data_IF_047307968262
#
_entry.id   IF_047307968262
#
_cell.length_a   1.000
_cell.length_b   1.000
_cell.length_c   1.000
_cell.angle_alpha   90.00
_cell.angle_beta   90.00
_cell.angle_gamma   90.00
#
_symmetry.space_group_name_H-M   'P 1'
#
loop_
_entity.id
_entity.type
_entity.pdbx_description
1 polymer ?
#
# COMPACT_ATOMS: atom_id res chain seq x y z
N UNK A 1 0.71 0.99 -23.75
CA UNK A 1 0.65 2.26 -22.51
C UNK A 1 1.03 2.01 -21.70
N UNK A 2 2.63 2.34 -21.78
CA UNK A 2 3.46 2.09 -20.35
C UNK A 2 3.95 3.48 -19.30
N UNK A 3 2.98 3.70 -18.47
CA UNK A 3 2.84 4.41 -17.51
C UNK A 3 4.12 4.44 -16.66
N UNK A 4 5.22 5.03 -17.24
CA UNK A 4 6.74 4.96 -16.75
C UNK A 4 6.97 5.97 -15.46
N UNK A 5 5.76 6.82 -15.44
CA UNK A 5 6.14 7.53 -14.32
C UNK A 5 4.66 7.02 -13.06
N UNK A 6 5.41 6.81 -12.26
CA UNK A 6 4.64 6.60 -10.73
C UNK A 6 3.91 7.93 -10.28
N UNK A 7 2.62 8.04 -9.32
CA UNK A 7 2.19 8.85 -8.99
C UNK A 7 3.21 10.09 -8.13
N UNK A 8 3.61 11.03 -9.09
CA UNK A 8 4.34 12.29 -8.68
C UNK A 8 3.98 13.21 -7.85
N UNK A 9 2.62 13.53 -7.22
CA UNK A 9 2.01 13.99 -6.67
C UNK A 9 2.38 13.63 -5.18
N UNK A 10 3.41 14.24 -4.30
CA UNK A 10 3.66 14.41 -3.06
C UNK A 10 4.78 13.00 -2.11
N UNK A 11 5.93 12.92 -3.14
CA UNK A 11 6.76 12.46 -3.04
C UNK A 11 7.01 11.01 -3.13
N UNK A 12 6.32 10.13 -3.75
CA UNK A 12 5.91 8.80 -3.65
C UNK A 12 5.15 7.75 -2.99
N UNK A 13 4.61 6.98 -3.09
CA UNK A 13 4.32 6.09 -2.15
C UNK A 13 4.32 5.66 -0.60
N UNK A 14 3.80 4.91 0.03
CA UNK A 14 4.51 4.53 1.63
C UNK A 14 5.69 3.27 0.99
N UNK A 15 5.16 2.67 0.24
CA UNK A 15 6.27 1.75 0.48
C UNK A 15 7.56 2.31 -0.27
N UNK A 16 7.84 2.97 -0.82
CA UNK A 16 8.92 4.00 -1.53
C UNK A 16 9.49 4.45 -0.33
N UNK A 17 8.67 5.40 0.38
CA UNK A 17 9.40 5.91 1.78
C UNK A 17 10.13 4.64 2.61
N UNK A 18 9.01 3.59 2.75
CA UNK A 18 9.69 2.34 3.63
C UNK A 18 10.98 2.25 3.06
N UNK A 19 11.18 2.26 1.67
CA UNK A 19 12.58 1.52 1.01
C UNK A 19 13.50 2.80 1.12
N UNK A 20 13.27 4.00 0.87
CA UNK A 20 14.53 4.76 1.24
C UNK A 20 14.84 5.21 2.40
N UNK A 21 13.96 5.14 3.38
CA UNK A 21 14.13 5.08 4.72
C UNK A 21 15.45 3.82 5.45
N UNK A 22 14.77 2.63 4.94
CA UNK A 22 15.30 1.30 5.22
C UNK A 22 17.14 1.40 4.70
N UNK A 23 17.10 2.37 3.30
CA UNK A 23 18.75 2.02 3.16
C UNK A 23 19.32 3.58 3.33
N UNK A 24 18.99 4.23 3.44
CA UNK A 24 19.48 5.13 4.67
C UNK A 24 19.81 4.83 6.50
N UNK A 25 19.56 3.42 6.27
CA UNK A 25 19.60 2.80 7.71
C UNK A 25 19.04 3.97 9.18
N UNK A 26 17.89 4.89 8.40
CA UNK A 26 16.87 5.28 9.24
C UNK A 26 16.01 4.00 9.91
N UNK A 27 16.44 4.49 11.41
CA UNK A 27 15.25 3.58 12.38
C UNK A 27 13.57 3.77 12.13
N UNK A 28 12.79 3.34 12.48
CA UNK A 28 11.48 3.24 11.35
C UNK A 28 10.14 3.10 12.79
N UNK A 29 9.67 4.29 12.70
CA UNK A 29 8.62 4.04 14.05
C UNK A 29 7.51 4.10 13.82
N UNK A 30 6.58 2.85 13.35
CA UNK A 30 5.30 2.87 12.62
C UNK A 30 3.98 2.73 13.50
N UNK A 31 2.91 3.59 12.87
CA UNK A 31 1.89 3.03 13.55
C UNK A 31 1.28 1.66 13.87
N UNK A 32 0.76 1.05 14.60
CA UNK A 32 0.20 -0.34 14.63
C UNK A 32 -1.08 -0.64 14.81
N UNK A 33 -1.67 0.81 15.53
CA UNK A 33 -3.25 0.42 15.45
C UNK A 33 -3.65 1.64 14.61
N UNK A 34 -2.95 1.63 13.36
CA UNK A 34 -4.65 2.24 11.76
C UNK A 34 -4.41 1.02 11.12
N UNK A 35 -5.59 0.24 11.07
CA UNK A 35 -5.46 -0.44 9.91
C UNK A 35 -5.80 -0.03 8.98
N UNK A 36 -5.78 -1.05 7.78
CA UNK A 36 -6.17 -0.47 6.08
C UNK A 36 -5.68 -1.86 5.35
N UNK A 37 -6.52 -1.67 3.98
CA UNK A 37 -6.26 -2.92 2.80
C UNK A 37 -4.98 -2.28 2.05
N UNK A 38 -4.01 -2.61 1.80
CA UNK A 38 -3.10 -1.52 1.02
C UNK A 38 -3.72 -2.46 -0.63
N UNK A 39 -3.28 -1.35 -1.11
CA UNK A 39 -4.03 -1.79 -2.57
C UNK A 39 -2.93 -1.70 -3.48
N UNK A 40 -2.58 -2.52 -4.59
CA UNK A 40 -2.20 -1.78 -6.02
C UNK A 40 -2.83 -1.66 -7.43
N UNK A 41 -2.49 -0.21 -7.50
CA UNK A 41 -2.77 0.27 -8.38
C UNK A 41 -3.16 -0.45 -9.69
N UNK A 42 -2.36 -1.37 -10.29
CA UNK A 42 -2.39 -2.25 -11.73
C UNK A 42 -3.57 -3.17 -11.24
N UNK A 43 -3.83 -4.00 -9.87
CA UNK A 43 -4.98 -4.61 -9.34
C UNK A 43 -6.37 -3.69 -9.95
N UNK A 44 -6.35 -2.98 -9.37
CA UNK A 44 -7.69 -1.80 -9.03
C UNK A 44 -8.05 -1.03 -10.22
N UNK A 45 -7.17 -0.86 -11.16
CA UNK A 45 -7.20 -0.57 -12.31
C UNK A 45 -7.50 -1.78 -13.57
N UNK A 46 -6.94 -2.85 -13.43
CA UNK A 46 -7.81 -3.99 -14.15
C UNK A 46 -9.29 -4.56 -13.95
N UNK A 47 -9.34 -4.12 -12.66
CA UNK A 47 -10.89 -4.60 -12.06
C UNK A 47 -11.77 -3.26 -12.56
N UNK A 48 -11.27 -1.99 -12.56
CA UNK A 48 -11.77 -0.93 -13.00
C UNK A 48 -12.30 -1.04 -14.63
N UNK A 49 -11.12 -1.54 -15.17
CA UNK A 49 -11.26 -1.68 -16.36
C UNK A 49 -12.40 -2.63 -16.89
N UNK A 50 -12.23 -4.13 -15.99
CA UNK A 50 -13.23 -5.59 -16.40
C UNK A 50 -14.65 -4.80 -16.29
N UNK A 51 -15.27 -4.12 -15.17
CA UNK A 51 -16.61 -3.22 -14.33
C UNK A 51 -16.70 -2.84 -15.88
N UNK A 52 -15.69 -1.45 -16.66
CA UNK A 52 -16.42 -0.76 -17.59
C UNK A 52 -16.71 -1.75 -18.95
N UNK A 53 -15.79 -2.65 -19.10
CA UNK A 53 -16.14 -3.70 -20.12
C UNK A 53 -17.19 -5.09 -20.29
N UNK A 54 -17.44 -5.47 -19.00
CA UNK A 54 -18.66 -6.37 -18.41
C UNK A 54 -19.63 -5.22 -18.21
N UNK A 55 -19.72 -3.92 -18.70
CA UNK A 55 -21.37 -2.77 -18.82
C UNK A 55 -21.71 -3.27 -16.69
N UNK A 56 -21.08 -3.66 -16.08
CA UNK A 56 -21.33 -3.62 -14.73
C UNK A 56 -22.46 -2.38 -14.59
N UNK A 57 -23.46 -2.85 -13.60
CA UNK A 57 -24.68 -1.52 -13.15
C UNK A 57 -24.07 -0.38 -12.70
N UNK A 58 -24.14 0.72 -12.96
CA UNK A 58 -23.52 1.59 -12.45
C UNK A 58 -23.72 1.66 -11.03
N UNK A 59 -23.50 2.57 -10.35
CA UNK A 59 -23.31 3.30 -8.59
C UNK A 59 -21.66 2.77 -8.20
N UNK A 60 -22.09 2.82 -7.01
CA UNK A 60 -20.28 3.02 -5.97
C UNK A 60 -19.82 1.56 -6.06
N UNK A 61 -18.65 1.33 -6.21
CA UNK A 61 -17.74 0.44 -5.92
C UNK A 61 -16.47 0.63 -4.90
N UNK A 62 -16.06 -0.23 -4.53
CA UNK A 62 -14.80 -0.86 -3.29
C UNK A 62 -14.21 -1.32 -4.10
N UNK A 63 -13.02 -0.81 -4.77
CA UNK A 63 -11.89 -2.22 -5.40
C UNK A 63 -10.60 -1.85 -4.19
N UNK A 64 -10.57 -2.99 -3.75
CA UNK A 64 -9.58 -2.55 -2.91
C UNK A 64 -8.99 -4.24 -3.10
N UNK A 65 -7.64 -4.98 -2.51
CA UNK A 65 -6.96 -6.13 -2.50
C UNK A 65 -7.46 -6.48 -1.09
N UNK A 66 -7.70 -7.98 -1.37
CA UNK A 66 -8.34 -8.31 -0.25
C UNK A 66 -7.32 -8.55 0.82
N UNK A 67 -7.76 -8.52 2.32
CA UNK A 67 -7.25 -8.62 3.87
C UNK A 67 -6.86 -7.52 4.03
N UNK A 68 -5.95 -7.11 5.18
CA UNK A 68 -6.04 -5.61 5.86
C UNK A 68 -4.98 -5.66 6.68
N UNK A 69 -4.34 -5.24 7.22
CA UNK A 69 -2.78 -4.67 8.32
C UNK A 69 -3.02 -3.36 8.79
N UNK A 70 -2.55 -3.60 9.88
CA UNK A 70 -1.91 -2.03 10.09
C UNK A 70 -0.86 -1.40 8.88
N UNK A 71 -0.57 -0.19 9.19
CA UNK A 71 1.13 0.44 8.49
C UNK A 71 2.21 -0.40 9.50
N UNK A 72 1.99 -1.01 10.60
CA UNK A 72 3.61 -1.35 10.96
C UNK A 72 3.54 -2.91 9.91
N UNK A 73 2.36 -3.44 10.12
CA UNK A 73 2.37 -4.73 9.55
C UNK A 73 2.85 -4.56 7.95
N UNK A 74 2.55 -3.75 7.18
CA UNK A 74 2.62 -3.54 5.99
C UNK A 74 4.01 -3.19 6.09
N UNK A 75 4.66 -1.89 6.48
CA UNK A 75 6.29 -1.74 6.81
C UNK A 75 7.25 -2.90 7.12
N UNK A 76 6.91 -3.75 7.72
CA UNK A 76 7.20 -5.25 7.93
C UNK A 76 7.47 -5.80 7.05
N UNK A 77 6.12 -5.84 5.77
CA UNK A 77 6.15 -6.92 4.68
C UNK A 77 6.99 -6.20 3.77
N UNK A 78 6.85 -4.96 3.53
CA UNK A 78 7.92 -4.41 2.21
C UNK A 78 9.55 -4.46 3.20
N UNK A 79 9.97 -4.54 3.90
CA UNK A 79 11.43 -4.90 4.55
C UNK A 79 11.41 -6.09 4.31
N UNK A 80 10.80 -7.13 4.43
CA UNK A 80 10.67 -8.72 3.97
C UNK A 80 11.08 -8.84 2.87
N UNK A 81 9.92 -8.31 1.70
CA UNK A 81 9.99 -8.92 0.51
C UNK A 81 10.93 -7.87 -0.22
N UNK A 82 11.42 -6.70 0.21
CA UNK A 82 12.78 -5.89 -0.41
C UNK A 82 14.01 -6.54 0.12
N UNK A 83 13.83 -7.02 1.14
CA UNK A 83 15.35 -7.68 1.36
C UNK A 83 16.02 -6.56 1.91
N UNK A 84 15.57 -5.87 2.40
CA UNK A 84 16.32 -4.38 3.32
C UNK A 84 16.13 -4.62 4.69
N UNK A 85 17.22 -3.89 5.72
CA UNK A 85 17.02 -4.44 7.02
C UNK A 85 17.23 -2.68 7.74
N UNK A 86 16.17 -2.68 8.90
CA UNK A 86 16.65 -1.54 9.55
C UNK A 86 15.66 -1.92 10.87
N UNK A 87 15.98 -1.56 12.09
CA UNK A 87 15.40 -1.15 12.92
C UNK A 87 14.10 -0.82 12.91
N UNK A 88 12.71 -1.28 13.18
CA UNK A 88 11.46 -0.88 12.86
C UNK A 88 10.35 -1.18 14.47
N UNK A 89 9.63 -0.17 15.07
CA UNK A 89 8.96 -0.27 15.84
C UNK A 89 7.91 0.12 16.43
N UNK A 90 6.93 -0.58 16.52
CA UNK A 90 5.28 -0.24 17.06
C UNK A 90 5.54 0.89 17.35
N UNK A 91 4.06 1.75 16.85
CA UNK A 91 4.12 3.22 18.02
C UNK A 91 2.53 2.96 17.95
N UNK A 92 1.60 3.93 18.64
CA UNK A 92 0.16 4.07 18.98
C UNK A 92 0.36 5.19 18.13
N UNK A 93 -0.94 5.89 17.26
CA UNK A 93 -1.51 6.73 16.45
C UNK A 93 -1.18 7.97 17.52
N UNK A 94 -1.39 8.04 18.86
CA UNK A 94 -1.22 8.90 20.17
C UNK A 94 -0.18 9.39 19.98
N UNK A 95 1.26 8.88 19.67
CA UNK A 95 2.56 9.37 19.50
C UNK A 95 2.67 10.51 18.21
N UNK A 96 1.88 10.59 17.36
CA UNK A 96 1.89 11.38 16.45
C UNK A 96 1.17 11.84 16.10
N UNK A 97 1.01 13.47 16.36
CA UNK A 97 0.24 14.54 15.83
C UNK A 97 0.34 14.43 14.60
N UNK A 98 -0.55 14.18 13.67
CA UNK A 98 -1.15 14.30 12.65
C UNK A 98 -2.04 15.39 12.68
N UNK A 99 -1.55 16.39 11.25
CA UNK A 99 -3.05 17.23 10.89
C UNK A 99 -4.13 16.84 10.76
N UNK A 100 -4.35 15.93 10.41
CA UNK A 100 -5.61 15.23 9.64
C UNK A 100 -6.27 13.77 10.97
N UNK A 101 -7.18 13.66 11.04
CA UNK A 101 -6.99 12.74 12.01
C UNK A 101 -7.79 11.71 10.85
N UNK A 102 -7.08 10.31 11.11
CA UNK A 102 -7.53 9.28 10.43
C UNK A 102 -8.24 8.11 11.05
N UNK A 103 -8.96 7.56 10.44
CA UNK A 103 -9.50 6.50 11.18
C UNK A 103 -9.08 5.58 11.28
N UNK A 104 -9.32 4.66 12.82
CA UNK A 104 -8.54 3.48 13.32
C UNK A 104 -8.95 2.32 12.33
N UNK A 105 -9.78 2.29 11.78
CA UNK A 105 -10.10 1.35 10.71
C UNK A 105 -10.88 1.86 9.51
N UNK A 106 -10.02 1.24 8.99
CA UNK A 106 -10.20 1.70 7.25
C UNK A 106 -10.48 0.52 5.86
N UNK A 107 -9.75 -0.57 6.11
CA UNK A 107 -10.42 -1.70 5.43
C UNK A 107 -11.98 -1.56 5.08
N UNK A 108 -11.76 -2.01 3.77
CA UNK A 108 -13.29 -1.75 2.66
C UNK A 108 -13.42 -3.50 2.40
N UNK A 109 -14.84 -3.83 2.55
CA UNK A 109 -15.23 -4.52 1.95
C UNK A 109 -16.01 -4.33 0.28
N UNK A 110 -15.78 -4.80 -0.37
CA UNK A 110 -16.73 -4.89 -1.56
C UNK A 110 -17.97 -5.64 -1.58
N UNK A 111 -19.31 -4.60 -1.52
CA UNK A 111 -20.60 -5.03 -1.62
C UNK A 111 -20.94 -5.58 -3.28
N UNK A 112 -20.66 -5.60 -3.81
CA UNK A 112 -20.70 -6.35 -5.41
C UNK A 112 -20.32 -7.04 -6.24
N UNK A 113 -19.21 -7.86 -4.70
CA UNK A 113 -18.41 -9.24 -5.40
C UNK A 113 -17.40 -8.56 -5.60
N UNK A 114 -16.69 -7.76 -6.05
CA UNK A 114 -15.29 -7.92 -6.43
C UNK A 114 -14.66 -8.23 -5.16
N UNK A 115 -13.45 -9.23 -5.60
CA UNK A 115 -12.38 -9.85 -4.60
C UNK A 115 -11.07 -9.78 -5.65
N UNK A 116 -10.37 -8.75 -5.55
CA UNK A 116 -9.23 -8.60 -5.68
C UNK A 116 -8.21 -10.18 -4.68
N UNK A 117 -7.39 -10.30 -5.35
CA UNK A 117 -6.37 -11.35 -4.16
C UNK A 117 -5.67 -10.62 -3.40
N UNK A 118 -4.95 -11.18 -2.19
CA UNK A 118 -4.55 -10.84 -1.08
C UNK A 118 -3.49 -9.77 -1.28
N UNK A 119 -3.48 -8.53 -0.09
CA UNK A 119 -2.60 -7.65 -0.35
C UNK A 119 -1.46 -7.80 -0.15
N UNK A 120 -1.25 -8.87 0.46
CA UNK A 120 0.77 -9.48 0.45
C UNK A 120 0.99 -10.18 -0.90
N UNK A 121 0.35 -10.89 -1.66
CA UNK A 121 0.67 -11.08 -3.20
C UNK A 121 1.19 -10.23 -3.80
N UNK A 122 -0.03 -9.10 -4.30
CA UNK A 122 0.01 -8.00 -4.38
C UNK A 122 1.38 -6.90 -4.57
N UNK A 123 1.79 -7.30 -3.09
CA UNK A 123 2.65 -6.32 -2.21
C UNK A 123 3.88 -6.73 -2.90
N UNK A 124 4.16 -8.34 -3.12
CA UNK A 124 5.40 -8.93 -3.39
C UNK A 124 5.35 -8.39 -5.06
N UNK A 125 4.41 -8.52 -5.96
CA UNK A 125 4.25 -8.14 -7.45
C UNK A 125 4.50 -6.50 -7.06
N UNK A 126 4.03 -5.97 -6.59
CA UNK A 126 4.75 -4.51 -6.89
C UNK A 126 6.13 -4.18 -6.52
N UNK A 127 6.91 -5.26 -5.41
CA UNK A 127 8.12 -5.02 -5.17
C UNK A 127 9.26 -5.62 -6.16
N UNK A 128 8.24 -7.10 -6.74
CA UNK A 128 9.38 -7.04 -8.02
C UNK A 128 9.29 -6.10 -9.00
N UNK A 129 8.04 -5.96 -9.26
CA UNK A 129 7.85 -4.76 -10.41
C UNK A 129 8.84 -3.29 -10.58
N UNK A 130 9.49 -3.06 -9.33
CA UNK A 130 10.49 -2.19 -8.93
C UNK A 130 11.71 -2.41 -8.72
N UNK A 131 12.96 -1.28 -10.08
CA UNK A 131 13.79 -1.57 -9.63
C UNK A 131 14.44 -0.71 -8.35
N UNK A 132 14.26 -2.21 -7.07
CA UNK A 132 14.84 -1.45 -6.06
C UNK A 132 16.38 -0.37 -5.80
N UNK A 133 17.21 -1.14 -6.46
CA UNK A 133 18.34 -0.56 -6.81
C UNK A 133 18.60 0.52 -7.64
N UNK A 134 17.76 1.34 -8.32
CA UNK A 134 17.58 2.72 -8.78
C UNK A 134 16.37 3.87 -8.00
N UNK A 135 16.09 3.68 -6.61
CA UNK A 135 15.73 4.74 -5.86
C UNK A 135 16.67 5.11 -5.22
N UNK A 136 16.91 6.01 -6.07
CA UNK A 136 18.21 7.41 -5.65
C UNK A 136 18.25 8.19 -4.50
N UNK A 137 18.93 8.30 -3.66
CA UNK A 137 19.00 9.51 -2.11
C UNK A 137 18.52 11.15 -2.80
#
# INVERSE_FOLDING_TARGET
>A
MNGKAGASSKGGNFVYTIIRKAKAGEPLRVVDDIYMSPTYTLDAAKEIWKILLENKPYGIYHVTNSGYCSWYEFAVKILEYSGLKTDIKPVRHTEFKTKANRPLWSPLASKRGIKLRNWEEALKDFINAISINNLSY
#
